data_IF_806819443704
#
_entry.id   IF_806819443704
#
_cell.length_a   1.000
_cell.length_b   1.000
_cell.length_c   1.000
_cell.angle_alpha   90.00
_cell.angle_beta   90.00
_cell.angle_gamma   90.00
#
_symmetry.space_group_name_H-M   'P 1'
#
loop_
_entity.id
_entity.type
_entity.pdbx_description
1 polymer ?
#
# COMPACT_ATOMS: atom_id res chain seq x y z
N UNK A 1 11.46 -5.34 -20.51
CA UNK A 1 10.40 -5.11 -21.19
C UNK A 1 9.43 -6.40 -21.04
N UNK A 2 8.58 -5.63 -20.39
CA UNK A 2 7.06 -6.66 -19.87
C UNK A 2 6.66 -7.24 -21.53
N UNK A 3 6.37 -8.32 -21.91
CA UNK A 3 5.60 -8.97 -22.91
C UNK A 3 3.85 -9.05 -22.85
N UNK A 4 3.54 -8.63 -24.04
CA UNK A 4 1.78 -8.30 -23.58
C UNK A 4 1.20 -10.07 -22.83
N UNK A 5 1.97 -10.73 -23.07
CA UNK A 5 1.35 -12.09 -22.84
C UNK A 5 2.37 -12.72 -21.40
N UNK A 6 3.12 -11.98 -20.88
CA UNK A 6 3.49 -12.85 -19.56
C UNK A 6 3.34 -12.65 -18.39
N UNK A 7 2.10 -13.04 -17.65
CA UNK A 7 1.54 -12.78 -16.14
C UNK A 7 2.46 -13.30 -14.96
N UNK A 8 3.80 -14.25 -15.40
CA UNK A 8 4.13 -14.72 -15.00
C UNK A 8 5.52 -13.32 -14.41
N UNK A 9 5.66 -12.50 -14.92
CA UNK A 9 6.73 -11.58 -14.55
C UNK A 9 5.99 -10.29 -14.15
N UNK A 10 4.61 -9.90 -14.63
CA UNK A 10 4.13 -8.38 -14.63
C UNK A 10 2.92 -9.26 -13.18
N UNK A 11 2.52 -10.15 -12.79
CA UNK A 11 1.44 -10.50 -11.67
C UNK A 11 1.75 -10.02 -10.69
N UNK A 12 2.79 -10.05 -9.92
CA UNK A 12 2.93 -9.13 -8.50
C UNK A 12 2.36 -7.36 -8.56
N UNK A 13 3.23 -6.88 -9.77
CA UNK A 13 2.91 -5.42 -10.33
C UNK A 13 1.30 -5.52 -10.29
N UNK A 14 0.95 -6.34 -11.02
CA UNK A 14 -1.35 -5.99 -11.35
C UNK A 14 -1.69 -6.33 -10.09
N UNK A 15 -1.12 -7.15 -8.88
CA UNK A 15 -1.77 -7.30 -8.10
C UNK A 15 -1.48 -5.98 -6.96
N UNK A 16 -0.60 -5.39 -7.37
CA UNK A 16 -0.43 -4.13 -6.60
C UNK A 16 -1.13 -3.20 -7.09
N UNK A 17 -0.94 -3.10 -8.35
CA UNK A 17 -1.55 -1.89 -9.01
C UNK A 17 -3.56 -2.10 -8.74
N UNK A 18 -3.72 -3.53 -8.60
CA UNK A 18 -5.27 -3.67 -8.13
C UNK A 18 -5.48 -3.24 -6.73
N UNK A 19 -4.80 -3.28 -5.68
CA UNK A 19 -4.93 -2.96 -4.39
C UNK A 19 -4.77 -1.68 -4.45
N UNK A 20 -3.69 -0.89 -5.44
CA UNK A 20 -3.63 0.83 -5.36
C UNK A 20 -5.60 1.17 -6.24
N UNK A 21 -5.76 0.78 -6.74
CA UNK A 21 -6.96 1.44 -7.70
C UNK A 21 -8.29 1.06 -6.57
N UNK A 22 -8.21 0.09 -5.83
CA UNK A 22 -9.26 0.09 -5.04
C UNK A 22 -9.27 0.62 -3.69
N UNK A 23 -8.33 1.04 -3.19
CA UNK A 23 -7.80 1.82 -2.28
C UNK A 23 -8.39 2.94 -2.56
N UNK A 24 -7.69 3.23 -3.74
CA UNK A 24 -7.96 4.99 -4.31
C UNK A 24 -9.41 5.18 -5.03
N UNK A 25 -9.94 4.11 -5.19
CA UNK A 25 -11.95 4.24 -5.26
C UNK A 25 -12.61 4.28 -4.19
N UNK A 26 -12.09 3.50 -2.99
CA UNK A 26 -12.70 3.69 -1.49
C UNK A 26 -12.57 5.08 -0.90
N UNK A 27 -11.26 5.73 -1.07
CA UNK A 27 -11.08 7.06 -0.57
C UNK A 27 -11.22 8.03 -1.34
N UNK A 28 -11.51 7.59 -2.82
CA UNK A 28 -12.18 8.87 -3.42
C UNK A 28 -13.81 8.74 -3.91
N UNK A 29 -14.55 7.55 -3.10
CA UNK A 29 -15.40 7.09 -3.55
C UNK A 29 -16.78 8.87 -3.34
N UNK A 30 -16.62 9.57 -2.29
CA UNK A 30 -17.22 10.77 -2.19
C UNK A 30 -17.14 12.06 -3.06
N UNK A 31 -15.43 12.26 -3.52
CA UNK A 31 -15.03 13.09 -4.34
C UNK A 31 -14.14 12.40 -5.14
N UNK A 32 -14.51 12.17 -6.65
CA UNK A 32 -13.80 11.62 -7.15
C UNK A 32 -12.49 12.32 -7.67
N UNK A 33 -12.78 13.35 -8.31
CA UNK A 33 -12.07 14.54 -8.64
C UNK A 33 -10.80 14.70 -7.80
N UNK A 34 -10.70 14.65 -6.42
CA UNK A 34 -9.41 14.66 -5.33
C UNK A 34 -8.51 13.35 -5.48
N UNK A 35 -8.88 12.63 -6.52
CA UNK A 35 -8.08 11.24 -6.39
C UNK A 35 -6.19 11.24 -6.82
N UNK A 36 -5.82 12.61 -7.15
CA UNK A 36 -4.63 13.35 -7.63
C UNK A 36 -4.31 13.68 -6.09
N UNK A 37 -4.68 13.94 -5.58
CA UNK A 37 -4.39 15.12 -3.60
C UNK A 37 -4.39 13.56 -2.88
N UNK A 38 -5.09 12.70 -2.77
CA UNK A 38 -5.22 11.51 -2.13
C UNK A 38 -4.11 10.36 -2.70
N UNK A 39 -3.70 10.34 -3.46
CA UNK A 39 -2.64 9.56 -4.06
C UNK A 39 -1.44 9.70 -3.02
N UNK A 40 -0.64 10.83 -2.64
CA UNK A 40 0.62 10.32 -1.75
C UNK A 40 -0.01 9.51 -0.27
N UNK A 41 -1.21 9.38 0.00
CA UNK A 41 -1.61 9.25 1.44
C UNK A 41 -1.73 7.86 0.80
N UNK A 42 -2.68 7.33 -0.29
CA UNK A 42 -2.61 6.24 -0.55
C UNK A 42 -1.58 4.92 -0.76
N UNK A 43 -0.41 5.60 -1.35
CA UNK A 43 0.60 5.09 -2.18
C UNK A 43 1.38 5.19 -0.58
N UNK A 44 1.68 5.67 -0.19
CA UNK A 44 2.14 5.88 1.31
C UNK A 44 1.55 4.19 2.50
N UNK A 45 -0.11 4.54 2.09
CA UNK A 45 -0.87 3.11 3.35
C UNK A 45 -0.75 2.01 2.36
N UNK A 46 -0.32 2.12 1.00
CA UNK A 46 0.11 0.41 0.48
C UNK A 46 0.95 0.13 0.37
N UNK A 47 2.63 0.69 0.43
CA UNK A 47 3.78 0.84 0.92
C UNK A 47 3.84 0.12 2.36
N UNK A 48 3.28 0.81 3.36
CA UNK A 48 3.64 0.80 4.75
C UNK A 48 2.81 -0.53 4.78
N UNK A 49 1.56 -1.02 4.26
CA UNK A 49 1.15 -2.42 4.43
C UNK A 49 2.09 -3.59 4.47
N UNK A 50 1.51 -4.62 5.69
CA UNK A 50 2.13 -5.90 5.60
C UNK A 50 1.66 -6.50 4.77
N UNK A 51 2.62 -7.13 3.76
CA UNK A 51 2.20 -7.88 2.36
C UNK A 51 2.14 -9.65 3.09
N UNK A 52 0.74 -9.77 3.15
CA UNK A 52 0.63 -11.47 3.57
C UNK A 52 1.81 -12.47 3.29
N UNK A 53 2.25 -12.64 1.96
CA UNK A 53 3.23 -13.41 1.35
C UNK A 53 4.59 -13.55 1.44
N UNK A 54 5.26 -12.34 2.27
CA UNK A 54 6.59 -11.54 2.60
C UNK A 54 6.43 -11.64 3.98
N UNK A 55 5.19 -11.24 4.61
CA UNK A 55 5.54 -10.65 6.25
C UNK A 55 5.90 -9.40 6.30
N UNK A 56 6.19 -8.69 5.59
CA UNK A 56 7.02 -7.53 5.55
C UNK A 56 6.79 -6.41 4.93
N UNK A 57 6.83 -4.92 5.06
CA UNK A 57 6.04 -4.13 4.41
C UNK A 57 6.84 -3.96 2.82
N UNK A 58 6.34 -3.49 1.82
CA UNK A 58 7.23 -3.51 0.77
C UNK A 58 8.39 -2.37 1.45
N UNK A 59 8.25 -0.98 1.35
CA UNK A 59 8.99 -0.35 2.19
C UNK A 59 10.50 -0.85 2.70
N UNK A 60 9.82 -1.94 3.87
CA UNK A 60 11.17 -2.27 4.47
C UNK A 60 11.89 -2.89 3.56
N UNK A 61 11.30 -4.02 2.51
CA UNK A 61 11.76 -4.62 1.53
C UNK A 61 12.84 -3.80 0.33
N UNK A 62 12.20 -2.82 0.02
CA UNK A 62 13.34 -1.96 -0.31
C UNK A 62 13.92 -1.22 -0.26
N UNK A 63 13.63 -0.51 1.13
CA UNK A 63 14.33 0.21 1.84
C UNK A 63 15.56 -0.35 2.95
N UNK A 64 15.07 -1.22 3.29
CA UNK A 64 15.83 -1.81 4.44
C UNK A 64 15.79 -1.46 5.62
N UNK A 65 14.67 -0.24 5.75
CA UNK A 65 14.67 0.40 7.10
C UNK A 65 12.99 0.32 6.99
N UNK A 66 12.53 0.25 8.45
CA UNK A 66 11.26 0.34 8.85
C UNK A 66 10.73 2.35 9.05
N UNK A 67 9.70 2.05 8.58
CA UNK A 67 9.19 3.54 8.12
C UNK A 67 8.77 4.16 9.41
N UNK A 68 9.17 5.11 9.70
CA UNK A 68 9.21 6.34 11.07
C UNK A 68 8.10 7.26 10.73
N UNK A 69 6.91 6.18 11.07
CA UNK A 69 5.87 6.76 11.53
C UNK A 69 5.96 7.58 12.42
N UNK A 70 5.14 8.90 12.62
CA UNK A 70 4.79 9.93 13.87
C UNK A 70 3.83 8.44 15.01
N UNK A 71 4.97 8.48 15.87
CA UNK A 71 4.44 7.60 17.58
C UNK A 71 2.87 7.91 17.76
N UNK A 72 2.44 8.97 17.38
CA UNK A 72 0.63 8.92 17.49
C UNK A 72 -0.08 8.19 16.77
N UNK A 73 0.70 7.14 15.53
CA UNK A 73 -0.18 6.15 14.79
C UNK A 73 0.07 4.55 15.01
N UNK A 74 1.03 4.81 15.86
CA UNK A 74 1.39 3.15 16.41
C UNK A 74 0.15 2.82 17.50
N UNK A 75 -0.61 3.11 17.50
CA UNK A 75 -1.75 3.64 19.22
C UNK A 75 -2.92 2.10 18.46
N UNK A 76 -2.76 1.33 19.27
CA UNK A 76 -3.37 -0.20 19.00
C UNK A 76 -3.23 -1.11 19.87
N UNK A 77 -2.67 -1.11 20.69
CA UNK A 77 -2.03 -2.17 21.71
C UNK A 77 -2.20 -1.34 23.80
N UNK A 78 -3.88 -1.09 24.06
CA UNK A 78 -4.11 -1.23 25.03
C UNK A 78 -5.10 -2.54 25.47
N UNK A 79 -3.95 -3.70 26.04
CA UNK A 79 -3.97 -4.82 26.65
C UNK A 79 -5.49 -4.14 27.93
N UNK A 80 -6.59 -4.45 27.48
CA UNK A 80 -7.16 -4.81 28.53
C UNK A 80 -7.28 -6.15 29.95
N UNK A 81 -6.73 -5.65 30.53
CA UNK A 81 -6.76 -6.99 32.52
C UNK A 81 -8.32 -7.38 32.37
#
# INVERSE_FOLDING_TARGET
>A
MSTADHPQTDGQTERVNRVLEDTLRSVCATAPRTWSERLPVVDFAVNNAVHASTGFTPFYLNEMRHQRVPLTLRGGTESSI
#
